data_IF_139493771793
#
_entry.id   IF_139493771793
#
_cell.length_a   1.000
_cell.length_b   1.000
_cell.length_c   1.000
_cell.angle_alpha   90.00
_cell.angle_beta   90.00
_cell.angle_gamma   90.00
#
_symmetry.space_group_name_H-M   'P 1'
#
loop_
_entity.id
_entity.type
_entity.pdbx_description
1 polymer ?
#
# COMPACT_ATOMS: atom_id res chain seq x y z
N UNK A 1 -12.97 -9.60 -15.63
CA UNK A 1 -12.23 -9.26 -16.25
C UNK A 1 -12.58 -7.91 -16.92
N UNK A 2 -13.79 -7.38 -17.14
CA UNK A 2 -14.06 -6.56 -17.78
C UNK A 2 -14.04 -4.86 -16.20
N UNK A 3 -13.98 -5.39 -15.45
CA UNK A 3 -13.81 -4.26 -13.63
C UNK A 3 -12.56 -3.90 -14.51
N UNK A 4 -11.12 -4.68 -14.16
CA UNK A 4 -9.79 -4.54 -14.57
C UNK A 4 -9.63 -3.36 -15.53
N UNK A 5 -10.15 -3.89 -17.19
CA UNK A 5 -9.61 -3.05 -18.28
C UNK A 5 -10.15 -1.94 -18.40
N UNK A 6 -11.88 -1.88 -17.47
CA UNK A 6 -12.54 -0.44 -17.25
C UNK A 6 -11.32 0.57 -16.32
N UNK A 7 -11.09 0.25 -15.06
CA UNK A 7 -10.05 0.46 -14.25
C UNK A 7 -8.95 1.00 -14.92
N UNK A 8 -8.29 0.15 -15.95
CA UNK A 8 -7.00 0.63 -16.96
C UNK A 8 -7.34 1.46 -17.56
N UNK A 9 -8.31 1.51 -18.11
CA UNK A 9 -8.60 2.75 -19.18
C UNK A 9 -8.59 4.13 -18.30
N UNK A 10 -9.44 3.79 -17.06
CA UNK A 10 -9.69 5.38 -16.60
C UNK A 10 -8.45 5.43 -16.18
N UNK A 11 -7.27 5.08 -15.40
CA UNK A 11 -6.16 5.46 -15.64
C UNK A 11 -5.62 6.29 -16.55
N UNK A 12 -4.96 5.30 -17.78
CA UNK A 12 -4.69 5.90 -18.97
C UNK A 12 -5.46 7.14 -19.24
N UNK A 13 -6.32 7.85 -18.70
CA UNK A 13 -6.75 9.11 -18.77
C UNK A 13 -6.48 10.19 -18.14
N UNK A 14 -5.98 9.36 -16.67
CA UNK A 14 -5.36 10.08 -15.82
C UNK A 14 -3.68 10.00 -15.33
N UNK A 15 -3.58 10.14 -16.51
CA UNK A 15 -1.60 9.70 -16.43
C UNK A 15 -1.01 10.70 -15.95
N UNK A 16 -1.18 12.17 -15.64
CA UNK A 16 -0.12 12.89 -14.79
C UNK A 16 -0.74 12.22 -13.32
N UNK A 17 -2.21 12.06 -12.87
CA UNK A 17 -1.86 11.27 -11.24
C UNK A 17 -1.00 10.26 -10.99
N UNK A 18 -1.21 9.51 -11.90
CA UNK A 18 -0.79 8.28 -11.62
C UNK A 18 0.78 8.42 -11.66
N UNK A 19 1.20 9.47 -12.85
CA UNK A 19 3.13 9.63 -12.91
C UNK A 19 3.23 10.57 -11.48
N UNK A 20 2.41 10.96 -11.34
CA UNK A 20 2.88 11.69 -9.70
C UNK A 20 3.06 10.98 -8.52
N UNK A 21 2.13 9.22 -8.67
CA UNK A 21 2.59 8.93 -7.27
C UNK A 21 3.55 7.98 -7.80
N UNK A 22 3.82 7.64 -8.84
CA UNK A 22 5.15 6.61 -9.30
C UNK A 22 6.66 7.32 -9.31
N UNK A 23 6.36 8.56 -9.24
CA UNK A 23 8.07 9.81 -8.57
C UNK A 23 7.86 10.11 -7.51
N UNK A 24 6.60 9.68 -6.83
CA UNK A 24 6.81 9.92 -5.14
C UNK A 24 7.39 8.56 -4.71
N UNK A 25 6.62 7.42 -5.24
CA UNK A 25 7.25 5.73 -5.05
C UNK A 25 8.67 5.94 -5.42
N UNK A 26 8.99 6.18 -6.58
CA UNK A 26 10.45 6.18 -6.81
C UNK A 26 11.71 7.08 -5.82
N UNK A 27 11.14 8.46 -5.36
CA UNK A 27 11.76 9.36 -4.42
C UNK A 27 11.74 8.16 -2.85
N UNK A 28 11.17 7.45 -2.66
CA UNK A 28 10.78 6.82 -1.60
C UNK A 28 11.29 5.61 -1.70
N UNK A 29 11.57 4.80 -2.76
CA UNK A 29 12.40 3.12 -3.12
C UNK A 29 14.09 3.69 -3.19
N UNK A 30 14.09 4.71 -4.14
CA UNK A 30 15.54 5.56 -3.59
C UNK A 30 16.16 5.19 -2.51
N UNK A 31 15.08 6.62 -1.67
CA UNK A 31 15.56 6.57 -0.11
C UNK A 31 15.92 5.86 1.18
N UNK A 32 15.06 4.50 0.43
CA UNK A 32 15.04 3.41 1.49
C UNK A 32 15.86 2.74 0.92
N UNK A 33 16.73 2.38 -0.27
CA UNK A 33 17.79 1.90 -0.59
C UNK A 33 18.86 2.69 0.20
N UNK A 34 18.87 3.99 0.15
CA UNK A 34 19.63 4.78 0.72
C UNK A 34 20.10 4.41 2.23
N UNK A 35 18.88 4.50 2.40
CA UNK A 35 18.90 4.41 4.50
C UNK A 35 19.32 2.58 4.52
N UNK A 36 18.98 1.79 3.64
CA UNK A 36 19.84 0.68 4.11
C UNK A 36 20.83 0.42 3.70
N UNK A 37 21.24 1.07 2.87
CA UNK A 37 23.22 0.99 2.52
C UNK A 37 23.76 2.03 4.36
N UNK A 38 23.42 3.06 4.05
CA UNK A 38 23.69 3.61 5.46
C UNK A 38 23.68 2.80 6.53
N UNK A 39 22.83 1.99 6.94
CA UNK A 39 22.66 0.96 7.73
C UNK A 39 23.70 -0.25 7.94
N UNK A 40 23.70 -0.90 7.15
CA UNK A 40 24.66 -1.89 6.66
C UNK A 40 26.33 -0.96 6.82
N UNK A 41 26.16 -0.30 6.68
CA UNK A 41 27.69 0.87 6.24
C UNK A 41 28.33 0.78 8.20
N UNK A 42 26.99 1.12 9.06
CA UNK A 42 27.25 1.76 9.99
C UNK A 42 27.25 0.56 11.04
N UNK A 43 26.74 -0.73 10.51
CA UNK A 43 26.74 -1.22 11.27
C UNK A 43 26.98 -3.10 10.43
N UNK A 44 27.91 -3.14 10.25
CA UNK A 44 28.76 -4.01 9.42
C UNK A 44 28.45 -5.41 9.67
N UNK A 45 28.81 -5.19 11.61
CA UNK A 45 28.98 -7.00 11.78
C UNK A 45 27.00 -7.03 11.82
N UNK A 46 26.65 -8.35 11.53
CA UNK A 46 24.87 -8.54 11.80
C UNK A 46 25.30 -8.91 13.02
N UNK A 47 26.00 -9.34 14.39
CA UNK A 47 26.01 -10.24 15.24
C UNK A 47 25.74 -9.20 16.82
N UNK A 48 26.26 -7.76 16.11
CA UNK A 48 26.82 -6.66 17.29
C UNK A 48 24.75 -6.21 17.17
N UNK A 49 24.23 -6.19 18.45
CA UNK A 49 22.98 -6.06 18.89
C UNK A 49 22.99 -4.54 18.49
N UNK A 50 21.68 -4.08 17.50
CA UNK A 50 21.34 -2.70 17.45
C UNK A 50 21.64 -1.63 18.29
N UNK A 51 22.01 -0.60 18.27
CA UNK A 51 22.24 0.52 19.52
C UNK A 51 20.86 0.94 19.51
N UNK A 52 20.32 1.68 20.71
CA UNK A 52 19.48 2.57 20.61
C UNK A 52 19.25 3.81 19.72
N UNK A 53 20.17 4.62 18.95
CA UNK A 53 20.44 5.28 18.19
C UNK A 53 20.29 4.76 16.83
N UNK A 54 20.70 3.43 16.54
CA UNK A 54 20.67 3.00 15.29
C UNK A 54 18.51 2.55 15.40
N UNK A 55 18.48 1.80 16.42
CA UNK A 55 16.72 1.68 16.71
C UNK A 55 15.78 2.88 16.37
N UNK A 56 16.41 4.04 17.10
CA UNK A 56 15.57 5.44 16.97
C UNK A 56 15.41 5.72 15.64
N UNK A 57 16.88 6.28 14.75
CA UNK A 57 16.53 6.09 13.19
C UNK A 57 15.62 5.55 12.55
N UNK A 58 15.87 4.03 12.36
CA UNK A 58 14.83 3.32 12.32
C UNK A 58 12.99 3.22 12.41
N UNK A 59 12.86 3.75 13.62
CA UNK A 59 11.72 4.05 13.68
C UNK A 59 11.66 5.40 13.35
N UNK A 60 12.16 6.75 13.20
CA UNK A 60 12.20 7.74 12.61
C UNK A 60 11.72 7.70 11.21
N UNK A 61 12.53 6.98 10.70
CA UNK A 61 12.61 6.45 9.19
C UNK A 61 11.28 5.65 8.48
N UNK A 62 10.97 4.98 9.26
CA UNK A 62 9.52 4.41 9.18
C UNK A 62 8.14 5.05 9.47
N UNK A 63 8.32 6.10 10.16
CA UNK A 63 7.53 6.61 10.34
C UNK A 63 7.12 7.88 9.44
N UNK A 64 8.53 8.41 9.32
CA UNK A 64 8.61 9.48 7.63
C UNK A 64 8.11 8.94 6.64
N UNK A 65 8.82 7.44 6.27
CA UNK A 65 8.12 6.78 4.95
C UNK A 65 6.94 7.11 5.03
N UNK A 66 6.04 6.44 5.96
CA UNK A 66 4.63 6.22 6.37
C UNK A 66 4.12 7.43 6.24
N UNK A 67 4.47 8.32 6.70
CA UNK A 67 4.19 9.43 6.63
C UNK A 67 3.78 10.25 4.45
N UNK A 68 5.07 10.11 4.57
CA UNK A 68 4.75 10.67 2.69
C UNK A 68 3.99 9.88 1.79
N UNK A 69 4.18 8.46 2.34
CA UNK A 69 2.99 7.79 1.73
C UNK A 69 2.05 7.78 1.23
N UNK A 70 1.19 8.39 3.14
CA UNK A 70 -0.30 8.76 3.23
C UNK A 70 -0.52 10.05 2.20
N UNK A 71 0.49 10.82 2.38
CA UNK A 71 0.20 12.14 1.69
C UNK A 71 0.06 12.02 0.44
N UNK A 72 1.17 11.39 -0.02
CA UNK A 72 0.67 11.06 -1.34
C UNK A 72 -0.55 9.98 -2.09
N UNK A 73 -1.11 8.99 -1.28
CA UNK A 73 -2.50 8.27 -1.36
C UNK A 73 -3.11 9.23 -1.21
N UNK A 74 -3.29 9.76 -0.34
CA UNK A 74 -4.59 11.20 -0.15
C UNK A 74 -4.72 11.40 -1.22
N UNK A 75 -3.44 12.55 -1.46
CA UNK A 75 -3.79 13.75 -2.64
C UNK A 75 -4.26 12.88 -4.21
N UNK A 76 -3.24 12.03 -4.58
CA UNK A 76 -3.48 11.35 -5.94
C UNK A 76 -4.88 10.21 -5.81
N UNK A 77 -4.93 9.43 -4.85
CA UNK A 77 -6.21 8.81 -4.90
C UNK A 77 -7.58 9.48 -4.86
N UNK A 78 -7.43 10.33 -4.20
CA UNK A 78 -8.21 11.85 -4.27
C UNK A 78 -8.48 12.37 -5.37
N UNK A 79 -7.64 12.58 -6.18
CA UNK A 79 -7.77 13.47 -7.69
C UNK A 79 -8.04 12.51 -8.52
N UNK A 80 -7.88 11.09 -8.02
CA UNK A 80 -8.62 10.18 -9.19
C UNK A 80 -9.61 9.56 -9.10
N UNK A 81 -10.28 9.39 -7.74
CA UNK A 81 -11.50 9.49 -7.51
C UNK A 81 -12.41 10.43 -7.74
N UNK A 82 -11.96 11.55 -7.75
CA UNK A 82 -13.18 13.10 -8.21
C UNK A 82 -13.17 13.20 -9.28
N UNK A 83 -12.24 12.51 -10.54
CA UNK A 83 -12.66 12.04 -12.13
C UNK A 83 -13.40 10.98 -12.26
N UNK A 84 -12.83 9.72 -11.52
CA UNK A 84 -14.10 8.68 -12.17
C UNK A 84 -15.69 9.57 -11.01
N UNK A 85 -15.70 10.08 -10.72
CA UNK A 85 -17.47 10.18 -9.35
C UNK A 85 -17.59 11.59 -9.58
N UNK A 86 -16.88 12.44 -10.59
CA UNK A 86 -17.74 14.03 -11.09
C UNK A 86 -19.21 13.26 -11.53
N UNK A 87 -20.38 14.59 -10.75
CA UNK A 87 -20.27 15.88 -9.73
C UNK A 87 -20.25 15.31 -8.65
N UNK A 88 -20.80 14.26 -8.16
CA UNK A 88 -20.82 13.35 -6.91
C UNK A 88 -19.97 13.58 -5.95
N UNK A 89 -18.81 13.59 -6.17
CA UNK A 89 -17.70 13.59 -5.32
C UNK A 89 -17.75 14.60 -4.35
N UNK A 90 -17.48 14.55 -3.02
CA UNK A 90 -17.63 15.70 -1.94
C UNK A 90 -16.36 15.62 -1.60
N UNK A 91 -15.08 15.56 -2.15
CA UNK A 91 -14.02 16.29 -1.71
C UNK A 91 -13.31 17.24 -2.55
N UNK A 92 -13.22 18.54 -1.96
CA UNK A 92 -13.39 19.53 -3.55
C UNK A 92 -12.03 19.51 -3.70
N UNK A 93 -10.90 19.93 -2.75
CA UNK A 93 -9.77 19.81 -3.19
C UNK A 93 -8.31 19.13 -2.37
N UNK A 94 -7.23 19.62 -2.68
CA UNK A 94 -6.54 17.93 -2.30
C UNK A 94 -5.73 18.51 -0.48
N UNK A 95 -6.63 19.66 -0.12
CA UNK A 95 -6.26 20.13 1.42
C UNK A 95 -7.17 19.49 1.96
N UNK A 96 -8.55 19.36 1.07
CA UNK A 96 -9.45 18.64 2.20
C UNK A 96 -9.26 17.48 2.32
N UNK A 97 -8.91 16.60 1.11
CA UNK A 97 -8.18 15.49 0.61
C UNK A 97 -7.68 15.18 2.23
N UNK A 98 -6.61 15.71 2.46
CA UNK A 98 -5.18 15.43 3.34
C UNK A 98 -6.20 16.16 5.17
N UNK A 99 -6.84 16.59 5.08
CA UNK A 99 -7.76 16.63 6.58
C UNK A 99 -8.26 15.19 6.95
N UNK A 100 -9.04 14.80 6.19
CA UNK A 100 -10.26 13.74 5.54
C UNK A 100 -9.36 12.61 5.96
N UNK A 101 -8.08 11.99 5.81
CA UNK A 101 -8.05 10.82 4.96
C UNK A 101 -6.23 10.70 4.93
N UNK A 102 -5.73 11.87 5.69
CA UNK A 102 -3.82 11.11 5.96
C UNK A 102 -4.20 10.52 7.23
N UNK A 103 -4.88 10.67 8.69
CA UNK A 103 -4.51 9.89 9.59
C UNK A 103 -4.94 8.69 9.33
N UNK A 104 -5.92 7.79 8.21
CA UNK A 104 -6.44 6.53 8.15
C UNK A 104 -5.33 6.05 7.62
N UNK A 105 -4.92 6.83 5.88
CA UNK A 105 -3.52 6.10 5.53
C UNK A 105 -1.98 6.18 6.06
N UNK A 106 -1.66 7.04 7.12
CA UNK A 106 -0.84 7.28 7.95
C UNK A 106 -0.61 5.64 8.75
N UNK A 107 -1.89 5.45 9.29
CA UNK A 107 -2.27 4.97 10.47
C UNK A 107 -2.01 3.49 9.77
N UNK A 108 -2.63 3.28 8.63
CA UNK A 108 -3.11 1.87 7.74
C UNK A 108 -0.94 1.62 7.38
N UNK A 109 -0.35 2.71 6.84
CA UNK A 109 0.65 2.52 6.63
C UNK A 109 1.79 1.97 7.62
N UNK A 110 1.57 2.96 9.04
CA UNK A 110 2.02 2.33 10.06
C UNK A 110 2.15 1.20 10.45
N UNK A 111 1.08 0.63 10.51
CA UNK A 111 0.81 -1.04 10.55
C UNK A 111 1.31 -2.02 10.04
N UNK A 112 0.81 -1.62 8.96
CA UNK A 112 1.49 -2.89 7.64
C UNK A 112 3.17 -2.57 7.77
N UNK A 113 3.65 -1.61 8.12
CA UNK A 113 5.20 -1.62 7.90
C UNK A 113 5.77 -2.09 8.77
N UNK A 114 5.21 -1.57 10.38
CA UNK A 114 5.78 -2.20 11.79
C UNK A 114 5.34 -3.77 11.56
N UNK A 115 4.45 -3.98 10.68
CA UNK A 115 4.30 -6.15 11.13
C UNK A 115 5.49 -6.18 9.99
N UNK A 116 5.95 -5.89 9.07
CA UNK A 116 6.99 -6.52 8.06
C UNK A 116 8.20 -6.06 9.19
N UNK A 117 8.42 -4.93 9.79
CA UNK A 117 9.40 -5.03 10.65
C UNK A 117 9.49 -6.07 11.48
N UNK A 118 8.37 -6.40 11.93
CA UNK A 118 8.08 -7.47 13.17
C UNK A 118 8.47 -9.26 12.58
N UNK A 119 8.12 -8.81 11.14
CA UNK A 119 8.52 -10.20 10.22
C UNK A 119 9.82 -10.08 10.13
N UNK A 120 10.67 -9.28 9.69
CA UNK A 120 12.28 -9.48 9.66
C UNK A 120 13.03 -9.32 10.50
N UNK A 121 12.06 -9.42 11.85
CA UNK A 121 12.89 -9.48 13.21
C UNK A 121 13.26 -10.64 13.84
N UNK A 122 14.44 -11.36 13.41
CA UNK A 122 14.51 -12.92 13.81
C UNK A 122 14.21 -13.48 15.51
N UNK A 123 13.00 -14.17 15.60
CA UNK A 123 12.70 -14.13 17.19
C UNK A 123 13.88 -15.33 18.08
N UNK A 124 14.26 -15.93 17.22
CA UNK A 124 15.16 -17.27 17.75
C UNK A 124 15.39 -18.23 16.79
N UNK A 125 15.58 -19.42 17.38
CA UNK A 125 16.17 -20.85 16.64
C UNK A 125 14.59 -21.67 16.95
N UNK A 126 14.90 -22.55 16.27
CA UNK A 126 13.37 -23.60 16.72
C UNK A 126 12.43 -23.10 16.47
N UNK A 127 11.43 -23.68 17.60
CA UNK A 127 10.09 -23.21 17.64
C UNK A 127 9.40 -22.08 17.31
N UNK A 128 10.70 -21.28 17.56
CA UNK A 128 10.13 -19.40 17.39
C UNK A 128 10.15 -19.15 16.27
N UNK A 129 10.67 -19.72 15.03
CA UNK A 129 10.64 -19.56 13.82
C UNK A 129 9.16 -19.53 13.33
N UNK A 130 8.13 -20.31 13.87
CA UNK A 130 6.96 -20.37 13.53
C UNK A 130 6.48 -19.27 13.79
N UNK A 131 6.56 -18.05 14.80
CA UNK A 131 6.61 -16.80 14.84
C UNK A 131 6.78 -15.76 14.00
N UNK A 132 7.94 -15.77 13.82
CA UNK A 132 8.12 -14.77 11.99
C UNK A 132 7.83 -15.33 10.80
N UNK A 133 6.99 -16.77 10.44
CA UNK A 133 6.38 -17.17 9.44
C UNK A 133 4.66 -16.33 9.76
N UNK A 134 4.40 -16.57 11.33
CA UNK A 134 2.82 -15.99 11.64
C UNK A 134 3.12 -14.43 11.12
N UNK A 135 4.06 -14.20 11.53
CA UNK A 135 4.45 -12.39 11.58
C UNK A 135 4.38 -11.62 9.58
N UNK A 136 4.84 -12.35 8.90
CA UNK A 136 5.15 -12.56 7.73
C UNK A 136 3.93 -12.13 7.23
N UNK A 137 2.80 -13.39 7.08
CA UNK A 137 1.40 -13.69 7.17
C UNK A 137 0.24 -12.12 7.05
N UNK A 138 0.95 -12.18 8.61
CA UNK A 138 -0.37 -10.72 9.53
C UNK A 138 0.48 -9.45 8.56
N UNK A 139 1.59 -9.57 7.94
CA UNK A 139 2.19 -8.14 7.26
C UNK A 139 1.52 -8.21 6.04
N UNK A 140 1.59 -9.82 5.17
CA UNK A 140 0.48 -9.92 3.59
C UNK A 140 -0.30 -9.67 3.81
N UNK A 141 -1.32 -10.16 4.91
CA UNK A 141 -2.90 -9.92 5.13
C UNK A 141 -3.11 -8.33 5.02
N UNK A 142 -2.23 -7.81 5.67
CA UNK A 142 -2.60 -5.90 6.13
C UNK A 142 -2.64 -5.26 5.09
N UNK A 143 -1.48 -5.68 3.93
CA UNK A 143 -0.96 -5.42 2.76
C UNK A 143 -2.26 -5.57 1.59
N UNK A 144 -2.46 -6.39 1.45
CA UNK A 144 -3.72 -6.84 0.89
C UNK A 144 -5.07 -6.48 1.24
N UNK A 145 -5.19 -5.99 2.25
CA UNK A 145 -6.37 -5.26 2.70
C UNK A 145 -5.96 -3.84 2.40
N UNK A 146 -4.96 -3.54 2.59
CA UNK A 146 -4.59 -1.57 2.81
C UNK A 146 -5.29 -0.55 1.54
N UNK A 147 -5.03 -1.25 0.36
CA UNK A 147 -5.93 -0.52 -0.76
C UNK A 147 -7.23 -0.61 -1.17
N UNK A 148 -7.39 -1.85 -1.19
CA UNK A 148 -9.05 -1.81 -1.14
C UNK A 148 -9.63 -1.38 0.21
N UNK A 149 -9.22 -1.63 1.46
CA UNK A 149 -10.34 -1.26 2.70
C UNK A 149 -10.23 0.55 2.23
N UNK A 150 -9.38 1.08 2.31
CA UNK A 150 -8.54 2.13 2.35
C UNK A 150 -9.61 2.92 1.17
N UNK A 151 -9.90 2.30 -0.21
CA UNK A 151 -10.57 2.73 -0.99
C UNK A 151 -11.90 2.83 -0.75
N UNK A 152 -12.34 1.94 -0.36
CA UNK A 152 -13.80 1.88 0.59
C UNK A 152 -14.07 2.92 1.72
N UNK A 153 -13.27 3.23 2.52
CA UNK A 153 -13.18 4.38 3.41
C UNK A 153 -13.19 5.65 3.11
N UNK A 154 -12.41 5.56 2.09
CA UNK A 154 -12.28 7.39 1.50
C UNK A 154 -13.39 7.16 0.45
N UNK A 155 -14.27 6.45 -0.28
CA UNK A 155 -15.18 6.50 -1.12
C UNK A 155 -16.64 7.06 -0.30
N UNK A 156 -16.59 6.49 1.05
CA UNK A 156 -17.67 7.34 1.77
C UNK A 156 -17.84 8.58 2.09
N UNK A 157 -16.34 9.23 2.02
CA UNK A 157 -15.91 10.43 2.12
C UNK A 157 -15.48 10.99 3.22
N UNK A 158 -15.33 10.70 4.57
CA UNK A 158 -15.08 10.88 5.85
C UNK A 158 -14.53 9.53 6.42
N UNK A 159 -13.62 9.43 7.14
CA UNK A 159 -12.97 8.37 8.11
C UNK A 159 -13.27 8.77 9.47
N UNK A 160 -13.69 7.92 9.99
CA UNK A 160 -13.93 7.61 11.70
C UNK A 160 -13.86 6.58 11.81
N UNK A 161 -13.38 5.78 12.95
CA UNK A 161 -13.48 4.63 13.68
C UNK A 161 -14.61 4.23 13.65
N UNK A 162 -15.97 4.66 14.28
CA UNK A 162 -17.11 4.94 14.61
C UNK A 162 -18.41 3.89 13.28
N UNK A 163 -17.70 4.86 12.21
CA UNK A 163 -18.26 5.02 10.74
C UNK A 163 -17.11 3.76 9.78
N UNK A 164 -16.32 3.27 10.73
CA UNK A 164 -15.50 2.02 9.47
C UNK A 164 -16.53 1.03 9.37
N UNK A 165 -17.07 0.24 9.79
CA UNK A 165 -17.96 -0.78 9.33
C UNK A 165 -18.79 -0.14 8.09
N UNK A 166 -19.23 0.84 8.65
CA UNK A 166 -20.20 1.81 7.50
C UNK A 166 -19.44 1.50 5.80
N UNK A 167 -18.40 1.78 6.06
CA UNK A 167 -17.17 2.24 4.64
C UNK A 167 -17.03 0.76 4.25
N UNK A 168 -16.94 -0.47 4.98
CA UNK A 168 -17.01 -1.81 4.26
C UNK A 168 -17.88 -1.90 3.67
N UNK A 169 -19.37 -1.37 3.95
CA UNK A 169 -20.46 -1.57 3.36
C UNK A 169 -20.30 -2.94 1.92
N UNK A 170 -19.58 -1.43 0.91
CA UNK A 170 -19.67 -2.21 -0.37
C UNK A 170 -19.08 -3.77 -0.41
N UNK A 171 -18.00 -3.99 0.10
CA UNK A 171 -17.19 -5.01 0.32
C UNK A 171 -17.76 -6.14 0.49
N UNK A 172 -18.78 -5.93 1.61
CA UNK A 172 -19.76 -7.18 2.61
C UNK A 172 -20.83 -7.23 1.32
N UNK A 173 -21.33 -6.40 1.00
CA UNK A 173 -22.37 -6.78 -0.58
C UNK A 173 -21.60 -7.25 -1.65
N UNK A 174 -20.67 -6.93 -2.13
CA UNK A 174 -20.14 -7.16 -3.77
C UNK A 174 -18.78 -8.32 -3.64
N UNK A 175 -18.67 -8.94 -2.54
CA UNK A 175 -17.56 -9.73 -2.52
C UNK A 175 -16.62 -10.41 -3.81
N UNK A 176 -18.04 -10.77 -4.34
CA UNK A 176 -17.18 -11.79 -6.05
C UNK A 176 -16.88 -10.58 -6.69
N UNK A 177 -17.56 -9.17 -6.87
CA UNK A 177 -16.90 -8.20 -7.53
C UNK A 177 -15.60 -7.47 -7.05
N UNK A 178 -14.92 -7.54 -5.96
CA UNK A 178 -13.84 -7.26 -4.99
C UNK A 178 -12.81 -8.34 -5.55
N UNK A 179 -13.27 -9.70 -5.25
CA UNK A 179 -12.14 -11.06 -5.96
C UNK A 179 -10.83 -10.53 -6.77
N UNK A 180 -11.09 -9.82 -8.22
CA UNK A 180 -10.32 -9.64 -8.96
C UNK A 180 -9.43 -8.79 -8.36
N UNK A 181 -9.91 -7.66 -7.22
CA UNK A 181 -9.05 -6.70 -7.03
C UNK A 181 -8.19 -7.21 -5.81
N UNK A 182 -8.28 -8.25 -4.28
CA UNK A 182 -7.42 -8.75 -4.30
C UNK A 182 -6.48 -9.60 -4.43
N UNK A 183 -6.92 -10.38 -5.44
CA UNK A 183 -6.37 -11.52 -6.32
C UNK A 183 -4.79 -10.46 -6.73
N UNK A 184 -5.30 -9.60 -7.33
CA UNK A 184 -3.79 -8.43 -7.96
C UNK A 184 -3.21 -7.97 -6.68
N UNK A 185 -3.75 -7.79 -5.37
CA UNK A 185 -2.70 -7.38 -4.22
C UNK A 185 -2.25 -8.46 -3.79
N UNK A 186 -2.67 -10.03 -3.96
CA UNK A 186 -2.12 -11.01 -3.63
C UNK A 186 -0.46 -11.59 -4.71
N UNK A 187 -1.29 -11.29 -5.46
CA UNK A 187 -0.20 -11.14 -6.81
C UNK A 187 1.12 -9.96 -6.24
N UNK A 188 1.11 -8.67 -5.70
CA UNK A 188 1.59 -7.85 -5.94
C UNK A 188 2.58 -8.56 -4.28
N UNK A 189 2.00 -8.93 -3.49
CA UNK A 189 2.89 -9.36 -1.99
C UNK A 189 3.41 -10.53 -2.29
N UNK A 190 3.28 -11.65 -3.85
CA UNK A 190 3.85 -12.02 -3.75
C UNK A 190 5.38 -12.02 -4.68
N UNK A 191 5.07 -11.50 -5.92
CA UNK A 191 6.24 -10.52 -6.60
C UNK A 191 6.93 -9.73 -5.58
N UNK A 192 6.62 -8.92 -4.66
CA UNK A 192 7.36 -8.27 -4.38
C UNK A 192 7.85 -9.02 -3.08
N UNK A 193 8.02 -9.98 -2.36
CA UNK A 193 8.85 -11.15 -2.00
C UNK A 193 9.55 -11.89 -2.53
N UNK A 194 9.23 -12.21 -4.17
CA UNK A 194 10.05 -13.10 -4.69
C UNK A 194 11.35 -11.83 -4.90
N UNK A 195 11.21 -10.60 -5.34
CA UNK A 195 11.98 -9.69 -5.71
C UNK A 195 12.96 -9.39 -4.53
N UNK A 196 12.83 -8.93 -3.42
CA UNK A 196 12.78 -9.17 -2.21
C UNK A 196 13.58 -10.60 -1.91
N UNK A 197 13.67 -10.93 -2.25
CA UNK A 197 14.41 -12.64 -2.11
C UNK A 197 15.65 -12.39 -3.16
N UNK A 198 15.48 -11.75 -4.06
CA UNK A 198 16.23 -12.46 -5.34
C UNK A 198 17.16 -10.97 -5.35
N UNK A 199 17.17 -9.89 -4.40
CA UNK A 199 17.83 -8.70 -4.42
C UNK A 199 18.35 -8.68 -3.09
N UNK A 200 18.65 -9.18 -2.28
CA UNK A 200 19.64 -9.92 -1.20
C UNK A 200 20.40 -9.71 -1.32
N UNK A 201 21.21 -8.69 -0.52
CA UNK A 201 22.73 -8.38 -0.97
C UNK A 201 23.99 -9.35 -0.73
N UNK A 202 24.13 -10.23 -1.62
CA UNK A 202 25.74 -11.16 -1.15
C UNK A 202 27.07 -10.67 -0.49
N UNK A 203 27.03 -9.71 -0.43
CA UNK A 203 27.81 -9.09 0.29
C UNK A 203 29.01 -8.82 -0.37
N UNK A 204 29.55 -9.00 -1.50
CA UNK A 204 30.69 -9.36 -2.14
C UNK A 204 30.78 -8.35 -3.64
N UNK A 205 30.08 -7.45 -4.32
CA UNK A 205 30.41 -7.10 -5.52
C UNK A 205 29.74 -5.85 -5.32
N UNK A 206 29.76 -4.48 -5.94
CA UNK A 206 29.34 -3.07 -5.89
C UNK A 206 28.56 -2.99 -7.31
N UNK A 207 29.27 -3.57 -8.57
CA UNK A 207 28.36 -4.09 -9.87
C UNK A 207 27.33 -3.96 -9.51
N UNK A 208 26.90 -5.39 -8.80
CA UNK A 208 26.17 -6.05 -8.64
C UNK A 208 24.93 -5.47 -7.83
N UNK A 209 25.62 -4.13 -6.74
CA UNK A 209 24.04 -3.58 -5.99
C UNK A 209 23.66 -2.42 -6.89
N UNK A 210 24.35 -1.40 -7.97
CA UNK A 210 23.62 -1.02 -9.17
C UNK A 210 22.40 -1.76 -9.29
N UNK A 211 22.94 -2.42 -10.47
CA UNK A 211 21.69 -3.51 -11.85
C UNK A 211 20.32 -4.06 -10.66
N UNK A 212 20.95 -4.42 -8.85
CA UNK A 212 20.13 -5.13 -7.78
C UNK A 212 18.88 -3.34 -7.42
N UNK A 213 19.60 -2.35 -7.66
CA UNK A 213 18.85 -1.08 -7.24
C UNK A 213 17.76 -0.84 -8.04
N UNK A 214 18.60 -0.69 -9.43
CA UNK A 214 18.16 -1.01 -10.34
C UNK A 214 16.60 -1.55 -10.97
N UNK A 215 16.58 -3.13 -10.60
CA UNK A 215 14.91 -3.90 -10.28
C UNK A 215 14.48 -4.08 -9.43
N UNK A 216 14.89 -3.47 -8.32
CA UNK A 216 13.60 -3.04 -6.72
C UNK A 216 12.98 -1.95 -7.29
N UNK A 217 14.05 -0.89 -8.27
CA UNK A 217 12.74 0.16 -8.26
C UNK A 217 11.98 -0.14 -9.15
N UNK A 218 12.24 -0.80 -10.43
CA UNK A 218 11.07 -1.01 -11.69
C UNK A 218 10.23 -2.01 -10.99
N UNK A 219 10.61 -2.70 -9.87
CA UNK A 219 9.51 -3.27 -9.30
C UNK A 219 8.53 -2.67 -8.34
N UNK A 220 9.44 -1.90 -7.76
CA UNK A 220 8.53 -0.69 -6.33
C UNK A 220 7.79 -0.25 -7.64
N UNK A 221 8.03 0.64 -8.49
CA UNK A 221 7.01 1.40 -10.07
C UNK A 221 5.91 0.53 -10.48
N UNK A 222 6.00 -1.02 -10.69
CA UNK A 222 4.82 -1.85 -11.28
C UNK A 222 4.22 -2.02 -9.98
N UNK A 223 4.33 -2.14 -8.91
CA UNK A 223 3.43 -2.37 -7.79
C UNK A 223 2.99 -0.97 -7.62
N UNK A 224 3.60 0.52 -7.37
CA UNK A 224 2.88 1.30 -7.38
C UNK A 224 1.87 1.74 -8.23
N UNK A 225 2.09 1.13 -9.90
CA UNK A 225 1.16 1.47 -10.77
C UNK A 225 -0.22 0.29 -10.28
N UNK A 226 0.20 -0.79 -9.52
CA UNK A 226 -1.22 -2.07 -9.58
C UNK A 226 -1.79 -1.20 -8.02
N UNK A 227 -0.77 -0.26 -7.22
CA UNK A 227 -1.93 -0.03 -6.28
C UNK A 227 -2.59 1.15 -6.87
N UNK A 228 -2.63 1.76 -7.79
CA UNK A 228 -3.48 2.89 -8.49
C UNK A 228 -4.58 2.16 -9.02
N UNK A 229 -4.04 1.24 -9.98
CA UNK A 229 -5.09 0.41 -10.74
C UNK A 229 -6.22 -0.48 -9.60
N UNK A 230 -5.59 -1.11 -8.70
CA UNK A 230 -6.90 -1.51 -7.02
C UNK A 230 -7.55 -0.50 -6.83
N UNK A 231 -6.92 0.72 -6.43
CA UNK A 231 -7.92 1.89 -5.83
C UNK A 231 -8.80 1.75 -7.24
N UNK A 232 -8.32 2.29 -7.97
CA UNK A 232 -9.51 2.77 -9.30
C UNK A 232 -10.23 1.28 -9.34
N UNK A 233 -10.19 0.47 -9.45
CA UNK A 233 -10.97 -1.01 -9.55
C UNK A 233 -11.85 -0.97 -8.14
N UNK A 234 -11.29 -1.13 -6.56
CA UNK A 234 -11.97 -0.54 -5.84
C UNK A 234 -13.05 0.50 -5.70
N UNK A 235 -12.88 1.33 -6.46
CA UNK A 235 -13.93 2.45 -6.60
C UNK A 235 -15.04 2.58 -7.19
N UNK A 236 -14.59 1.51 -8.51
CA UNK A 236 -15.45 1.43 -9.57
C UNK A 236 -16.60 0.40 -8.42
N UNK A 237 -16.18 -0.80 -8.50
CA UNK A 237 -16.89 -1.51 -7.44
C UNK A 237 -18.37 -0.80 -6.10
N UNK A 238 -17.32 0.35 -5.62
CA UNK A 238 -18.01 1.41 -4.61
C UNK A 238 -18.83 2.19 -5.30
N UNK A 239 -18.39 2.49 -6.36
CA UNK A 239 -19.55 3.61 -7.39
C UNK A 239 -20.72 2.25 -7.86
N UNK A 240 -20.38 1.58 -8.51
CA UNK A 240 -21.86 0.36 -9.04
C UNK A 240 -22.63 -0.07 -7.60
N UNK A 241 -22.15 -0.13 -6.50
CA UNK A 241 -22.48 -0.86 -5.22
C UNK A 241 -24.11 0.72 -4.89
N UNK A 242 -23.18 1.92 -4.49
CA UNK A 242 -23.97 3.34 -4.49
C UNK A 242 -25.05 3.47 -5.86
N UNK A 243 -24.73 3.27 -7.14
CA UNK A 243 -25.49 3.43 -7.98
C UNK A 243 -26.77 2.11 -8.55
N UNK A 244 -26.08 0.72 -8.06
CA UNK A 244 -27.52 0.07 -8.29
C UNK A 244 -27.96 -0.73 -6.54
N UNK A 245 -28.22 0.31 -5.88
CA UNK A 245 -28.88 -0.32 -4.76
C UNK A 245 -29.75 -1.52 -4.52
N UNK A 246 -29.57 -2.80 -4.00
CA UNK A 246 -30.28 -3.94 -3.81
C UNK A 246 -31.53 -3.94 -3.57
N UNK A 247 -31.98 -3.86 -4.73
CA UNK A 247 -34.09 -3.80 -4.64
C UNK A 247 -33.97 -4.68 -3.61
N UNK A 248 -34.34 -4.73 -2.72
CA UNK A 248 -34.91 -5.25 -1.37
C UNK A 248 -35.98 -5.84 -1.87
N UNK A 249 -35.97 -7.19 -2.38
CA UNK A 249 -37.28 -7.89 -2.93
C UNK A 249 -37.79 -7.80 -1.26
N UNK A 250 -38.96 -7.14 -1.30
CA UNK A 250 -40.27 -7.57 0.15
C UNK A 250 -40.98 -8.29 -0.58
N UNK A 251 -40.86 -9.00 -0.97
CA UNK A 251 -41.48 -10.66 -0.99
C UNK A 251 -41.56 -11.02 0.61
N UNK A 252 -42.46 -10.40 1.08
CA UNK A 252 -43.59 -10.19 2.27
C UNK A 252 -45.08 -11.34 1.80
#
# INVERSE_FOLDING_TARGET
MELLKSASNVLQRHLPNVALYLAVTVVLSLAGSAFTIYQTVLNPDPDVEPTLASNAMRIAWFTAYSAIAAIAQCVVFSRIGREIDRPLWKVRDDREALQRFYMMWFEFNLVANTAFWIAGTPFGEGEIQALNVLATFIAWALVVILVPFGTCQMFLGSFSWQTFGDGLGPLSRRPIEFAPVFGITILQCIFGTYVGLLTQPDGTETSTFALITVARLACDLAIAYLDCLVFTAAWLVCKDDRDSPDEIDLDF
#
